data_IF_694041336651
#
_entry.id   IF_694041336651
#
_cell.length_a   1.000
_cell.length_b   1.000
_cell.length_c   1.000
_cell.angle_alpha   90.00
_cell.angle_beta   90.00
_cell.angle_gamma   90.00
#
_symmetry.space_group_name_H-M   'P 1'
#
loop_
_entity.id
_entity.type
_entity.pdbx_description
1 polymer ?
#
# COMPACT_ATOMS: atom_id res chain seq x y z
N UNK A 1 -21.95 8.76 -14.41
CA UNK A 1 -20.95 7.93 -13.43
C UNK A 1 -21.03 8.84 -12.30
N UNK A 2 -20.62 7.90 -10.75
CA UNK A 2 -20.27 8.55 -9.32
C UNK A 2 -18.82 8.84 -9.29
N UNK A 3 -18.19 9.77 -8.67
CA UNK A 3 -17.02 9.61 -8.01
C UNK A 3 -16.91 9.03 -6.77
N UNK A 4 -16.61 8.04 -6.41
CA UNK A 4 -16.77 6.97 -5.19
C UNK A 4 -15.72 7.42 -3.81
N UNK A 5 -14.75 7.75 -4.81
CA UNK A 5 -13.56 7.96 -3.80
C UNK A 5 -12.79 8.64 -4.58
N UNK A 6 -12.21 9.68 -3.52
CA UNK A 6 -10.90 10.81 -4.13
C UNK A 6 -9.75 10.96 -3.20
N UNK A 7 -9.07 11.98 -3.85
CA UNK A 7 -7.52 12.39 -3.03
C UNK A 7 -6.76 11.32 -3.12
N UNK A 8 -7.05 10.21 -4.11
CA UNK A 8 -5.59 9.44 -3.96
C UNK A 8 -4.71 9.80 -5.21
N UNK A 9 -3.47 9.59 -5.06
CA UNK A 9 -2.57 10.22 -6.11
C UNK A 9 -2.34 8.99 -7.50
N UNK A 10 -1.89 8.23 -6.72
CA UNK A 10 -1.33 6.51 -8.20
C UNK A 10 -2.12 5.87 -7.60
N UNK A 11 -3.61 5.15 -7.85
CA UNK A 11 -3.84 3.93 -6.93
C UNK A 11 -3.36 3.01 -8.11
N UNK A 12 -2.28 2.21 -7.65
CA UNK A 12 -1.63 1.28 -8.77
C UNK A 12 -2.32 -0.34 -8.66
N UNK A 13 -2.61 -0.26 -7.52
CA UNK A 13 -4.02 -1.62 -7.39
C UNK A 13 -5.01 -1.32 -6.09
N UNK A 14 -5.80 -2.28 -6.06
CA UNK A 14 -6.98 -2.43 -5.30
C UNK A 14 -7.12 -3.85 -5.21
N UNK A 15 -8.14 -4.31 -4.13
CA UNK A 15 -8.89 -5.26 -3.91
C UNK A 15 -9.81 -5.38 -3.17
N UNK A 16 -10.73 -6.09 -2.96
CA UNK A 16 -12.35 -6.02 -2.19
C UNK A 16 -11.80 -7.02 -1.30
N UNK A 17 -12.32 -7.61 0.12
CA UNK A 17 -12.26 -8.53 1.04
C UNK A 17 -13.45 -8.66 1.22
N UNK A 18 -13.57 -9.75 2.10
CA UNK A 18 -14.86 -10.20 2.50
C UNK A 18 -15.61 -9.74 3.37
N UNK A 19 -15.16 -8.71 3.45
CA UNK A 19 -16.38 -8.19 4.85
C UNK A 19 -16.85 -6.67 3.66
N UNK A 20 -16.35 -6.39 2.55
CA UNK A 20 -16.50 -5.65 1.87
C UNK A 20 -16.26 -3.97 1.68
N UNK A 21 -14.57 -4.42 2.20
CA UNK A 21 -13.55 -3.10 2.25
C UNK A 21 -12.85 -2.89 0.98
N UNK A 22 -12.98 -2.01 0.40
CA UNK A 22 -11.83 -1.75 -0.63
C UNK A 22 -10.11 -1.33 -0.21
N UNK A 23 -9.49 -2.18 -0.13
CA UNK A 23 -8.21 -2.00 -0.40
C UNK A 23 -7.11 -1.39 -1.37
N UNK A 24 -6.66 -0.02 -0.98
CA UNK A 24 -5.89 0.10 -2.09
C UNK A 24 -4.66 1.06 -1.73
N UNK A 25 -3.33 0.47 -2.56
CA UNK A 25 -2.27 0.75 -2.37
C UNK A 25 -1.92 1.92 -3.48
N UNK A 26 -1.89 2.76 -2.95
CA UNK A 26 -1.52 4.49 -3.25
C UNK A 26 -0.15 4.55 -3.59
N UNK A 27 0.40 4.82 -4.43
CA UNK A 27 1.99 5.05 -4.94
C UNK A 27 2.09 7.16 -4.65
N UNK A 28 3.04 7.21 -3.63
CA UNK A 28 3.37 8.45 -3.06
C UNK A 28 4.46 9.48 -4.67
N UNK A 29 4.62 10.52 -3.75
CA UNK A 29 5.35 11.05 -5.44
C UNK A 29 6.57 10.79 -4.59
N UNK A 30 7.07 11.49 -3.26
CA UNK A 30 8.66 11.24 -3.32
C UNK A 30 8.70 10.76 -1.98
N UNK A 31 8.28 10.47 -0.93
CA UNK A 31 8.42 10.09 0.69
C UNK A 31 8.22 9.12 0.49
N UNK A 32 6.63 8.83 0.88
CA UNK A 32 6.08 8.00 1.21
C UNK A 32 4.39 7.07 0.23
N UNK A 33 4.78 5.73 0.31
CA UNK A 33 3.81 5.00 -0.15
C UNK A 33 2.71 4.66 0.99
N UNK A 34 1.43 4.18 0.66
CA UNK A 34 0.37 3.94 1.50
C UNK A 34 -0.47 3.19 0.90
N UNK A 35 -1.23 2.20 2.17
CA UNK A 35 -2.27 1.77 2.12
C UNK A 35 -3.06 2.11 2.81
N UNK A 36 -4.34 2.52 1.57
CA UNK A 36 -5.77 2.31 2.18
C UNK A 36 -6.81 1.64 2.40
N UNK A 37 -8.10 1.74 3.42
CA UNK A 37 -9.03 0.92 3.43
C UNK A 37 -10.13 1.72 3.67
N UNK A 38 -11.19 1.53 3.45
CA UNK A 38 -12.61 1.92 2.87
C UNK A 38 -13.91 1.01 3.15
N UNK A 39 -14.64 1.18 3.52
CA UNK A 39 -15.88 0.61 2.97
C UNK A 39 -16.83 0.81 1.79
N UNK A 40 -16.58 -0.04 0.50
CA UNK A 40 -17.17 0.38 -0.93
C UNK A 40 -18.00 1.32 -1.21
N UNK A 41 -18.99 0.98 -0.04
CA UNK A 41 -20.17 2.04 -0.14
C UNK A 41 -20.06 3.69 0.60
N UNK A 42 -19.10 3.37 1.10
CA UNK A 42 -18.95 5.10 1.88
C UNK A 42 -17.69 5.99 0.74
N UNK A 43 -17.98 7.16 1.42
CA UNK A 43 -17.34 8.26 0.17
C UNK A 43 -16.14 8.91 1.24
N UNK A 44 -14.78 8.39 0.51
CA UNK A 44 -14.08 8.97 1.27
C UNK A 44 -12.68 9.77 0.83
N UNK A 45 -12.01 11.00 1.40
CA UNK A 45 -10.99 11.94 0.72
C UNK A 45 -9.89 11.43 1.14
N UNK A 46 -9.13 10.62 0.51
CA UNK A 46 -7.51 10.34 0.92
C UNK A 46 -6.41 11.64 0.78
N UNK A 47 -6.89 12.75 0.66
CA UNK A 47 -5.87 14.02 1.07
C UNK A 47 -5.28 14.55 -0.15
N UNK A 48 -4.93 13.68 -1.05
CA UNK A 48 -4.02 14.45 -2.38
C UNK A 48 -4.45 15.00 -2.87
N UNK A 49 -3.84 16.34 -3.36
CA UNK A 49 -2.41 16.69 -2.95
C UNK A 49 -1.87 17.44 -2.44
N UNK A 50 -2.76 17.35 -0.80
CA UNK A 50 -2.30 18.02 0.74
C UNK A 50 -1.64 17.02 1.64
N UNK A 51 -2.08 16.02 1.38
CA UNK A 51 -1.35 14.43 2.15
C UNK A 51 -0.40 14.03 1.20
N UNK A 52 0.41 13.49 1.90
CA UNK A 52 1.28 11.82 1.76
C UNK A 52 1.90 11.41 2.43
N UNK A 53 1.00 10.02 2.90
CA UNK A 53 0.92 9.20 4.17
C UNK A 53 0.46 10.07 5.29
N UNK A 54 0.91 9.84 6.22
CA UNK A 54 0.39 10.78 7.50
C UNK A 54 1.20 12.28 7.54
N UNK A 55 1.97 12.74 6.51
CA UNK A 55 2.17 14.20 6.27
C UNK A 55 1.47 15.01 5.70
N UNK A 56 1.89 16.01 5.90
CA UNK A 56 1.80 17.13 4.89
C UNK A 56 2.59 17.48 3.56
N UNK A 57 2.27 17.33 2.62
CA UNK A 57 2.56 16.99 1.37
C UNK A 57 2.63 18.94 0.97
N UNK A 58 3.99 19.53 0.38
CA UNK A 58 4.23 20.86 0.11
C UNK A 58 4.27 21.23 -1.18
N UNK A 59 3.97 22.46 -1.63
CA UNK A 59 4.41 22.68 -2.81
C UNK A 59 5.60 22.68 -3.50
N UNK A 60 6.86 22.15 -2.75
CA UNK A 60 8.50 22.17 -3.27
C UNK A 60 8.11 20.82 -3.70
N UNK A 61 7.16 19.95 -3.51
CA UNK A 61 7.00 18.37 -3.35
C UNK A 61 7.57 17.40 -2.66
N UNK A 62 7.57 18.19 -1.14
CA UNK A 62 8.54 17.24 -0.20
C UNK A 62 7.53 17.30 1.05
N UNK A 63 7.69 16.55 2.19
CA UNK A 63 7.18 16.80 3.23
C UNK A 63 7.79 17.80 4.22
N UNK A 64 8.70 18.50 3.69
CA UNK A 64 9.05 19.56 5.16
C UNK A 64 9.75 20.62 4.29
N UNK A 65 9.77 21.90 4.63
CA UNK A 65 10.57 23.35 4.06
C UNK A 65 11.73 22.84 3.28
N UNK A 66 12.38 22.50 3.73
CA UNK A 66 13.86 22.04 3.40
C UNK A 66 13.81 21.62 2.31
N UNK A 67 13.04 20.64 1.96
CA UNK A 67 13.01 20.07 0.18
C UNK A 67 13.30 18.60 0.66
N UNK A 68 13.05 17.61 1.78
CA UNK A 68 13.83 17.06 2.23
C UNK A 68 12.06 15.60 3.08
N UNK A 69 12.40 14.77 3.28
CA UNK A 69 11.04 13.78 3.42
C UNK A 69 11.38 13.40 5.30
N UNK A 70 10.44 14.02 5.61
CA UNK A 70 10.08 13.76 7.31
C UNK A 70 10.35 12.55 7.47
N UNK A 71 11.11 11.66 7.40
CA UNK A 71 11.34 10.19 7.86
C UNK A 71 11.48 9.77 8.90
N UNK A 72 12.05 10.41 9.83
CA UNK A 72 12.25 10.60 11.40
C UNK A 72 11.03 10.33 12.42
N UNK A 73 9.88 11.15 11.83
CA UNK A 73 8.74 11.37 12.53
C UNK A 73 7.44 10.71 12.14
N UNK A 74 6.68 10.02 12.82
CA UNK A 74 5.54 8.98 12.51
C UNK A 74 4.11 9.99 11.60
N UNK A 75 4.39 11.19 10.83
CA UNK A 75 3.62 12.39 11.00
C UNK A 75 2.39 12.48 11.87
N UNK A 76 1.53 13.13 11.42
CA UNK A 76 0.22 13.40 11.95
C UNK A 76 -1.21 12.73 11.33
N UNK A 77 -1.95 12.56 12.45
CA UNK A 77 -3.44 12.26 11.45
C UNK A 77 -3.89 13.62 10.80
N UNK A 78 -4.39 13.07 10.03
CA UNK A 78 -5.12 14.18 9.00
C UNK A 78 -6.03 14.78 9.87
N UNK A 79 -6.33 15.84 9.39
CA UNK A 79 -7.98 16.57 9.31
C UNK A 79 -9.38 15.63 9.25
N UNK A 80 -9.99 15.91 9.57
CA UNK A 80 -11.62 15.17 9.54
C UNK A 80 -11.94 14.57 8.15
N UNK A 81 -11.45 15.94 7.34
CA UNK A 81 -11.97 15.84 5.98
C UNK A 81 -11.36 14.74 5.09
N UNK A 82 -10.29 14.09 5.79
CA UNK A 82 -9.31 13.28 5.24
C UNK A 82 -9.59 11.57 5.57
N UNK A 83 -9.39 10.77 5.03
CA UNK A 83 -9.03 9.17 5.40
C UNK A 83 -7.86 8.82 5.33
N UNK A 84 -7.17 8.98 6.65
CA UNK A 84 -5.79 8.35 7.07
C UNK A 84 -5.30 7.10 6.56
N UNK A 85 -4.30 7.13 5.75
CA UNK A 85 -3.93 5.35 5.25
C UNK A 85 -3.65 4.69 6.77
N UNK A 86 -4.05 3.50 6.59
CA UNK A 86 -3.62 2.56 7.79
C UNK A 86 -2.41 2.04 7.81
N UNK A 87 -1.87 2.32 7.13
CA UNK A 87 -0.09 1.56 6.52
C UNK A 87 0.27 3.04 6.01
N UNK A 88 1.32 3.27 5.88
CA UNK A 88 2.55 4.39 5.27
C UNK A 88 3.64 4.26 5.78
N UNK A 89 4.80 3.97 4.67
CA UNK A 89 6.01 3.77 4.96
C UNK A 89 6.94 4.80 3.74
N UNK A 90 8.30 4.69 4.28
CA UNK A 90 9.56 5.51 3.65
C UNK A 90 9.64 5.20 2.29
N UNK A 91 10.67 6.19 1.58
CA UNK A 91 11.26 5.56 0.92
C UNK A 91 12.74 5.43 0.49
N UNK A 92 12.89 4.83 1.98
CA UNK A 92 14.55 4.56 2.79
C UNK A 92 14.16 3.40 2.76
N UNK A 93 15.93 2.63 2.67
CA UNK A 93 15.54 0.90 2.91
C UNK A 93 15.86 0.77 1.18
N UNK A 94 15.79 1.71 0.27
CA UNK A 94 15.52 1.03 -1.13
C UNK A 94 13.91 0.87 -1.94
N UNK A 95 13.05 1.78 -0.82
CA UNK A 95 11.52 1.14 -1.19
C UNK A 95 11.72 2.57 -2.30
N UNK A 96 10.81 2.49 -3.28
CA UNK A 96 9.88 3.56 -4.21
C UNK A 96 8.52 3.72 -4.39
N UNK A 97 8.30 2.30 -4.45
CA UNK A 97 7.08 2.07 -5.34
C UNK A 97 6.00 1.14 -4.63
N UNK A 98 4.99 1.45 -3.86
CA UNK A 98 4.43 0.07 -3.57
C UNK A 98 3.77 0.02 -4.48
N UNK A 99 3.71 -1.98 -4.63
CA UNK A 99 2.85 -2.38 -5.58
C UNK A 99 2.38 -3.54 -4.91
N UNK A 100 0.80 -3.01 -5.24
CA UNK A 100 -0.32 -3.73 -4.29
C UNK A 100 -0.27 -5.35 -4.90
N UNK A 101 -0.81 -6.04 -4.29
CA UNK A 101 -1.27 -7.75 -4.37
C UNK A 101 -3.00 -7.61 -4.20
N UNK A 102 -2.83 -8.63 -2.76
CA UNK A 102 -4.42 -9.05 -2.94
C UNK A 102 -4.65 -9.06 -1.47
N UNK A 103 -6.41 -9.19 -1.39
CA UNK A 103 -6.86 -9.83 0.06
C UNK A 103 -6.82 -11.49 0.12
N UNK A 104 -5.66 -12.10 0.91
CA UNK A 104 -5.45 -13.19 1.15
C UNK A 104 -6.48 -13.87 1.78
N UNK A 105 -7.88 -14.37 0.90
CA UNK A 105 -8.54 -14.64 1.64
C UNK A 105 -8.10 -16.73 0.64
N UNK A 106 -7.01 -16.83 0.25
CA UNK A 106 -6.71 -17.98 -0.43
C UNK A 106 -4.92 -18.07 -0.07
N UNK A 107 -4.30 -19.09 -1.39
CA UNK A 107 -2.61 -19.16 -0.40
C UNK A 107 -2.64 -19.60 0.37
N UNK A 108 -0.43 -19.52 1.00
CA UNK A 108 -0.56 -19.90 2.31
C UNK A 108 -1.06 -19.79 3.39
N UNK A 109 -1.23 -20.76 4.06
CA UNK A 109 -2.16 -20.23 5.91
C UNK A 109 -1.89 -19.35 6.32
N UNK A 110 -0.21 -19.17 6.28
CA UNK A 110 0.41 -17.90 6.65
C UNK A 110 0.38 -16.41 6.85
N UNK A 111 -0.34 -16.27 5.56
CA UNK A 111 -0.81 -14.87 4.90
C UNK A 111 -2.21 -14.97 4.64
N UNK A 112 -3.06 -15.77 5.04
CA UNK A 112 -4.50 -15.43 5.14
C UNK A 112 -5.21 -14.95 6.04
N UNK A 113 -5.87 -13.84 5.35
CA UNK A 113 -6.87 -12.79 6.45
C UNK A 113 -6.16 -11.59 6.47
N UNK A 114 -5.20 -11.44 5.42
CA UNK A 114 -4.11 -10.18 5.16
C UNK A 114 -4.39 -9.37 3.74
N UNK A 115 -4.24 -8.49 3.31
CA UNK A 115 -3.85 -7.53 2.37
C UNK A 115 -2.26 -7.85 2.13
N UNK A 116 -1.76 -8.48 1.42
CA UNK A 116 -0.60 -8.83 0.82
C UNK A 116 -0.19 -7.75 -0.16
N UNK A 117 1.09 -6.84 -0.41
CA UNK A 117 1.68 -5.91 -0.88
C UNK A 117 3.11 -6.49 -0.94
N UNK A 118 3.50 -5.74 -2.09
CA UNK A 118 5.19 -5.35 -2.29
C UNK A 118 5.69 -3.60 -2.68
N UNK A 119 7.03 -3.93 -3.05
CA UNK A 119 7.61 -2.03 -3.54
C UNK A 119 8.26 -3.04 -4.38
N UNK A 120 7.97 -1.89 -5.30
CA UNK A 120 8.85 -2.32 -6.88
C UNK A 120 10.70 -2.45 -6.99
N UNK A 121 10.92 -1.39 -5.90
CA UNK A 121 12.65 -1.52 -6.20
C UNK A 121 12.95 -1.81 -5.43
N UNK A 122 13.00 -2.20 -3.97
CA UNK A 122 13.19 -2.45 -2.90
C UNK A 122 13.14 -5.00 -2.92
N UNK A 123 11.31 -4.83 -4.01
CA UNK A 123 11.23 -6.32 -3.85
C UNK A 123 10.73 -7.10 -2.50
N UNK A 124 10.49 -6.40 -1.51
CA UNK A 124 10.03 -6.23 -0.43
C UNK A 124 8.82 -6.68 -0.49
N UNK A 125 7.84 -7.38 0.17
CA UNK A 125 6.58 -7.96 0.41
C UNK A 125 6.31 -8.05 2.34
N UNK A 126 5.48 -7.64 2.21
CA UNK A 126 4.33 -7.21 3.36
C UNK A 126 3.12 -8.20 3.38
N UNK A 127 2.37 -7.91 4.49
CA UNK A 127 1.11 -8.36 4.94
C UNK A 127 0.94 -7.07 6.35
N UNK A 128 -0.60 -6.83 5.37
CA UNK A 128 -1.36 -6.00 6.60
C UNK A 128 -2.92 -7.32 7.41
N UNK A 129 -2.77 -6.82 8.61
CA UNK A 129 -4.02 -7.73 9.04
C UNK A 129 -4.54 -7.13 10.34
N UNK A 130 -6.10 -7.32 10.58
CA UNK A 130 -6.37 -6.15 11.59
C UNK A 130 -6.35 -7.70 13.02
N UNK A 131 -5.26 -7.23 13.98
CA UNK A 131 -5.37 -8.20 15.29
C UNK A 131 -6.10 -7.38 16.39
N UNK A 132 -7.41 -8.24 16.76
CA UNK A 132 -7.62 -7.72 18.27
C UNK A 132 -8.35 -5.28 17.76
N UNK A 133 -8.84 -5.22 16.87
CA UNK A 133 -9.10 -4.05 16.45
C UNK A 133 -7.75 -3.18 16.18
N UNK A 134 -6.47 -3.59 16.19
CA UNK A 134 -5.18 -2.67 15.21
C UNK A 134 -4.95 -3.69 14.22
N UNK A 135 -4.36 -2.25 13.53
CA UNK A 135 -3.96 -2.68 12.16
C UNK A 135 -2.32 -3.60 12.34
N UNK A 136 -2.31 -4.30 11.77
CA UNK A 136 -0.68 -4.78 12.36
C UNK A 136 0.13 -5.22 11.08
N UNK A 137 1.40 -5.02 10.41
CA UNK A 137 2.10 -5.34 9.69
C UNK A 137 3.05 -6.03 9.85
N UNK A 138 3.45 -7.30 8.74
CA UNK A 138 4.64 -8.04 8.89
C UNK A 138 4.78 -8.37 7.27
N UNK A 139 6.75 -7.87 7.68
CA UNK A 139 7.59 -8.24 6.60
C UNK A 139 8.09 -9.85 6.51
N UNK A 140 7.03 -10.17 5.08
CA UNK A 140 7.21 -11.58 5.06
C UNK A 140 9.16 -12.32 3.97
N UNK A 141 9.05 -10.77 3.46
CA UNK A 141 10.49 -11.66 2.99
C UNK A 141 10.67 -10.50 1.49
N UNK A 142 12.33 -10.22 0.94
CA UNK A 142 11.87 -10.22 -0.46
C UNK A 142 11.73 -11.31 -1.61
N UNK A 143 11.11 -10.55 -2.66
CA UNK A 143 11.57 -11.91 -3.81
C UNK A 143 12.46 -11.67 -4.62
N UNK A 144 13.66 -10.98 -4.44
CA UNK A 144 15.05 -10.48 -5.38
C UNK A 144 14.79 -10.05 -6.21
N UNK A 145 13.92 -9.35 -6.74
CA UNK A 145 13.57 -8.46 -7.85
C UNK A 145 12.66 -7.18 -7.90
N UNK A 146 12.43 -6.67 -8.45
CA UNK A 146 12.09 -5.31 -9.19
C UNK A 146 10.39 -6.11 -8.86
N UNK A 147 9.75 -5.42 -8.13
CA UNK A 147 7.60 -6.36 -8.45
C UNK A 147 7.21 -5.11 -9.47
N UNK A 148 6.68 -5.84 -10.48
CA UNK A 148 6.14 -5.23 -11.25
C UNK A 148 3.85 -5.62 -11.17
N UNK A 149 3.95 -6.89 -10.26
CA UNK A 149 2.36 -7.11 -10.02
C UNK A 149 2.17 -8.41 -9.19
N UNK A 150 1.26 -8.74 -9.44
CA UNK A 150 1.21 -10.37 -8.26
C UNK A 150 -0.06 -10.70 -9.42
N UNK A 151 -0.09 -12.17 -8.82
CA UNK A 151 -1.06 -13.22 -9.81
C UNK A 151 -1.29 -14.44 -8.88
N UNK A 152 -2.61 -15.20 -9.07
CA UNK A 152 -2.96 -16.23 -8.28
C UNK A 152 -2.99 -17.28 -9.64
N UNK A 153 -2.20 -18.55 -8.73
CA UNK A 153 -2.14 -19.47 -9.59
C UNK A 153 -3.44 -20.33 -9.61
N UNK A 154 -3.56 -21.55 -10.72
CA UNK A 154 -4.54 -22.42 -10.53
C UNK A 154 -4.60 -23.25 -9.10
N UNK A 155 -3.76 -23.66 -8.93
CA UNK A 155 -3.74 -24.57 -7.34
C UNK A 155 -3.43 -23.91 -6.12
N UNK A 156 -3.44 -22.17 -6.02
CA UNK A 156 -4.02 -21.21 -5.29
C UNK A 156 -2.19 -20.93 -4.74
N UNK A 157 -1.54 -20.54 -5.65
CA UNK A 157 -0.08 -20.54 -5.56
C UNK A 157 -0.03 -19.35 -5.95
N UNK A 158 0.73 -17.98 -4.83
CA UNK A 158 1.08 -16.60 -5.35
C UNK A 158 2.13 -16.40 -5.59
N UNK A 159 1.92 -16.25 -7.00
CA UNK A 159 2.90 -15.65 -8.29
C UNK A 159 3.61 -14.48 -8.10
N UNK A 160 4.53 -13.86 -8.29
CA UNK A 160 4.97 -12.48 -8.36
C UNK A 160 5.81 -11.99 -9.46
N UNK A 161 5.53 -11.17 -10.32
CA UNK A 161 6.14 -10.50 -11.30
C UNK A 161 7.02 -9.58 -11.55
N UNK A 162 8.24 -9.96 -12.24
CA UNK A 162 9.55 -8.88 -11.65
C UNK A 162 9.74 -8.48 -13.15
N UNK A 163 10.45 -7.06 -13.06
CA UNK A 163 10.31 -6.16 -14.11
C UNK A 163 11.04 -6.95 -15.38
N UNK A 164 11.97 -8.02 -14.89
CA UNK A 164 13.27 -8.59 -15.54
C UNK A 164 12.73 -9.55 -16.66
N UNK A 165 11.28 -9.51 -16.47
CA UNK A 165 9.54 -10.52 -16.96
C UNK A 165 10.12 -11.88 -16.30
N UNK A 166 10.47 -12.56 -15.58
CA UNK A 166 10.42 -13.34 -14.42
C UNK A 166 9.81 -13.92 -13.58
N UNK A 167 9.00 -14.82 -13.31
CA UNK A 167 7.80 -14.99 -12.49
C UNK A 167 8.09 -16.01 -11.57
N UNK A 168 8.27 -15.52 -10.94
CA UNK A 168 8.36 -16.27 -9.16
C UNK A 168 7.26 -17.12 -8.25
N UNK A 169 7.38 -18.26 -7.78
CA UNK A 169 6.53 -18.43 -6.58
C UNK A 169 6.59 -18.54 -5.37
N UNK A 170 6.10 -17.73 -4.71
CA UNK A 170 6.37 -17.77 -3.22
C UNK A 170 4.77 -19.04 -2.41
N UNK A 171 5.89 -19.90 -2.29
CA UNK A 171 4.86 -21.41 -2.34
C UNK A 171 5.47 -21.77 -0.87
#
# INVERSE_FOLDING_TARGET
>A
PYVLHYGLRNPWRFDVDSHNRLWIADVGQNCWEEVNIVEIDQTANFGWSEREGLHKFLPNGYTNENGTCDVDEDGESSPEEFTDPIFSYSHEGGNCSITGGFWMDWGPLEIRDSYLFGDFCSGSIWTIREIDGNWSQEYIGSSGGMIVGFGKGLEGELLIFHWTGEIVNLG
#
